data_IF_321291852961
#
_entry.id   IF_321291852961
#
_cell.length_a   1.000
_cell.length_b   1.000
_cell.length_c   1.000
_cell.angle_alpha   90.00
_cell.angle_beta   90.00
_cell.angle_gamma   90.00
#
_symmetry.space_group_name_H-M   'P 1'
#
loop_
_entity.id
_entity.type
_entity.pdbx_description
1 polymer ?
#
# COMPACT_ATOMS: atom_id res chain seq x y z
N UNK A 1 -3.98 22.48 -11.00
CA UNK A 1 -2.67 22.30 -9.68
C UNK A 1 -3.20 22.55 -8.36
N UNK A 2 -3.96 23.64 -8.12
CA UNK A 2 -4.70 23.37 -6.53
C UNK A 2 -5.22 22.44 -6.21
N UNK A 3 -6.05 21.86 -6.89
CA UNK A 3 -6.97 20.90 -6.56
C UNK A 3 -6.44 19.49 -6.73
N UNK A 4 -5.44 19.02 -7.52
CA UNK A 4 -4.21 17.74 -7.17
C UNK A 4 -3.67 17.36 -5.75
N UNK A 5 -3.08 18.84 -5.58
CA UNK A 5 -2.42 18.97 -4.51
C UNK A 5 -3.07 18.79 -2.99
N UNK A 6 -4.20 19.51 -3.33
CA UNK A 6 -5.37 19.40 -2.03
C UNK A 6 -5.66 17.44 -2.20
N UNK A 7 -5.72 17.12 -3.29
CA UNK A 7 -6.19 15.89 -3.23
C UNK A 7 -5.27 14.83 -2.74
N UNK A 8 -3.55 14.92 -2.80
CA UNK A 8 -2.11 14.40 -2.83
C UNK A 8 -2.20 14.51 -0.91
N UNK A 9 -2.49 15.51 -0.72
CA UNK A 9 -2.41 16.10 0.59
C UNK A 9 -3.39 15.66 1.82
N UNK A 10 -4.97 14.95 1.16
CA UNK A 10 -5.91 14.50 1.98
C UNK A 10 -5.17 12.72 1.76
N UNK A 11 -5.21 12.38 0.55
CA UNK A 11 -4.58 11.20 0.64
C UNK A 11 -3.21 10.78 1.95
N UNK A 12 -2.16 11.71 1.63
CA UNK A 12 -0.91 11.67 2.61
C UNK A 12 -1.81 11.84 3.98
N UNK A 13 -2.46 12.37 4.27
CA UNK A 13 -3.38 12.72 5.52
C UNK A 13 -3.63 11.56 5.94
N UNK A 14 -4.63 10.75 5.09
CA UNK A 14 -5.52 10.17 5.46
C UNK A 14 -4.72 8.27 5.77
N UNK A 15 -3.37 8.26 5.05
CA UNK A 15 -2.42 7.37 5.15
C UNK A 15 -1.46 7.41 6.31
N UNK A 16 -1.09 8.52 6.64
CA UNK A 16 -0.24 9.48 8.21
C UNK A 16 -1.63 8.84 9.29
N UNK A 17 -2.58 9.31 9.31
CA UNK A 17 -3.21 8.57 10.16
C UNK A 17 -3.85 6.92 10.17
N UNK A 18 -3.88 6.89 9.57
CA UNK A 18 -4.00 5.08 9.27
C UNK A 18 -2.80 4.17 9.89
N UNK A 19 -1.62 5.19 9.60
CA UNK A 19 -0.17 4.98 10.41
C UNK A 19 -0.05 4.81 11.64
N UNK A 20 -0.61 5.97 12.58
CA UNK A 20 -0.89 6.49 13.78
C UNK A 20 -1.23 5.34 14.37
N UNK A 21 -2.78 5.20 13.59
CA UNK A 21 -3.65 4.10 14.21
C UNK A 21 -3.27 2.64 14.72
N UNK A 22 -2.20 2.29 13.33
CA UNK A 22 -1.70 0.85 13.22
C UNK A 22 -0.33 1.32 14.53
N UNK A 23 0.43 1.97 14.58
CA UNK A 23 1.30 2.07 15.66
C UNK A 23 0.93 2.09 17.14
N UNK A 24 -0.19 2.88 17.21
CA UNK A 24 -1.18 2.79 18.28
C UNK A 24 -1.63 1.59 18.79
N UNK A 25 -2.32 1.72 18.26
CA UNK A 25 -2.96 -0.30 18.63
C UNK A 25 -1.75 -1.06 18.84
N UNK A 26 -0.81 -1.45 17.96
CA UNK A 26 0.40 -2.13 18.35
C UNK A 26 1.14 -1.74 19.75
N UNK A 27 1.24 -0.43 19.68
CA UNK A 27 1.59 -0.01 21.02
C UNK A 27 0.82 -0.85 22.62
N UNK A 28 -0.41 -0.61 22.43
CA UNK A 28 -1.51 -0.47 23.31
C UNK A 28 -1.39 -2.11 23.23
N UNK A 29 -1.63 -3.10 22.44
CA UNK A 29 -1.36 -4.70 22.41
C UNK A 29 0.09 -5.33 23.42
N UNK A 30 0.97 -5.25 22.58
CA UNK A 30 2.24 -5.24 22.86
C UNK A 30 2.58 -4.65 24.37
N UNK A 31 2.66 -3.36 24.76
CA UNK A 31 2.88 -2.59 25.81
C UNK A 31 2.06 -2.64 26.95
N UNK A 32 0.78 -2.41 27.20
CA UNK A 32 -0.29 -2.30 27.83
C UNK A 32 -0.54 -3.60 28.41
N UNK A 33 -1.75 -4.52 26.95
CA UNK A 33 -1.83 -5.97 26.83
C UNK A 33 -0.67 -7.14 27.09
N UNK A 34 0.69 -7.02 27.17
CA UNK A 34 1.15 -8.11 26.80
C UNK A 34 1.39 -9.13 25.64
N UNK A 35 0.81 -8.53 24.99
CA UNK A 35 0.26 -9.24 23.42
C UNK A 35 1.67 -9.55 22.83
N UNK A 36 2.02 -11.31 22.27
CA UNK A 36 2.60 -11.12 21.41
C UNK A 36 2.62 -10.69 19.94
N UNK A 37 3.92 -10.10 19.80
CA UNK A 37 4.17 -8.94 18.74
C UNK A 37 3.39 -9.09 17.30
N UNK A 38 3.55 -10.25 16.97
CA UNK A 38 3.24 -10.73 15.36
C UNK A 38 1.29 -10.70 15.74
N UNK A 39 0.75 -10.90 16.91
CA UNK A 39 -0.56 -11.11 16.70
C UNK A 39 -1.04 -9.97 16.90
N UNK A 40 -0.39 -8.83 17.49
CA UNK A 40 -0.49 -7.80 17.89
C UNK A 40 -0.71 -6.85 16.61
N UNK A 41 0.75 -7.26 15.82
CA UNK A 41 0.92 -6.28 14.73
C UNK A 41 -0.11 -6.74 13.46
N UNK A 42 -0.75 -8.32 13.61
CA UNK A 42 -1.30 -8.61 12.48
C UNK A 42 -3.01 -7.46 12.89
N UNK A 43 -3.15 -7.78 14.29
CA UNK A 43 -4.05 -6.79 14.45
C UNK A 43 -4.32 -5.56 14.33
N UNK A 44 -3.31 -4.66 14.41
CA UNK A 44 -3.07 -3.33 14.30
C UNK A 44 -3.07 -3.02 12.65
N UNK A 45 -2.35 -3.75 12.22
CA UNK A 45 -2.40 -3.53 10.65
C UNK A 45 -3.72 -3.56 10.04
N UNK A 46 -3.86 -4.98 10.42
CA UNK A 46 -5.47 -5.19 9.83
C UNK A 46 -6.82 -3.98 9.98
N UNK A 47 -6.50 -3.44 11.30
CA UNK A 47 -7.68 -2.18 11.79
C UNK A 47 -7.16 -1.42 11.13
N UNK A 48 -5.91 -0.75 11.00
CA UNK A 48 -5.69 0.34 10.36
C UNK A 48 -5.97 0.24 8.55
N UNK A 49 -5.66 -0.90 7.83
CA UNK A 49 -5.80 -1.22 6.53
C UNK A 49 -7.75 -0.80 6.53
N UNK A 50 -8.39 -1.33 7.50
CA UNK A 50 -9.98 -1.28 7.34
C UNK A 50 -10.34 0.62 7.02
N UNK A 51 -9.60 1.30 8.47
CA UNK A 51 -10.00 2.62 8.25
C UNK A 51 -9.17 3.01 7.08
N UNK A 52 -7.93 2.80 6.50
CA UNK A 52 -7.30 3.39 5.31
C UNK A 52 -8.25 3.19 3.92
N UNK A 53 -9.20 1.97 4.19
CA UNK A 53 -9.76 1.64 2.71
C UNK A 53 -11.09 2.79 2.93
N UNK A 54 -11.80 2.85 4.32
CA UNK A 54 -13.26 3.62 4.50
C UNK A 54 -12.82 4.71 3.78
N UNK A 55 -12.16 5.55 4.68
CA UNK A 55 -11.06 6.64 4.79
C UNK A 55 -11.00 6.79 2.87
N UNK A 56 -10.11 6.08 1.86
CA UNK A 56 -10.09 6.37 0.97
C UNK A 56 -11.30 6.43 -0.29
N UNK A 57 -12.13 5.34 0.33
CA UNK A 57 -13.34 5.47 -0.55
C UNK A 57 -14.05 6.74 -0.08
N UNK A 58 -14.33 7.30 0.78
CA UNK A 58 -15.00 8.39 1.36
C UNK A 58 -14.53 10.14 0.97
N UNK A 59 -12.92 10.03 0.87
CA UNK A 59 -12.58 11.00 0.81
C UNK A 59 -11.48 11.12 -0.99
N UNK A 60 -11.13 10.07 -1.03
CA UNK A 60 -10.65 10.04 -2.28
C UNK A 60 -10.81 9.61 -3.82
N UNK A 61 -12.42 8.57 -3.52
CA UNK A 61 -12.84 8.42 -4.89
C UNK A 61 -13.90 9.43 -5.42
N UNK A 62 -13.35 9.86 -6.44
CA UNK A 62 -13.98 10.70 -7.99
C UNK A 62 -13.44 9.96 -8.71
N UNK A 63 -14.52 9.48 -9.08
CA UNK A 63 -14.62 8.91 -10.77
C UNK A 63 -13.77 9.04 -11.31
N UNK A 64 -12.52 8.28 -11.63
CA UNK A 64 -11.84 7.92 -13.24
C UNK A 64 -12.61 7.00 -13.66
N UNK A 65 -12.97 7.55 -15.36
CA UNK A 65 -13.49 6.55 -16.50
C UNK A 65 -12.45 5.34 -16.87
N UNK A 66 -10.87 5.49 -16.67
CA UNK A 66 -10.75 4.62 -17.35
C UNK A 66 -10.31 3.13 -16.57
N UNK A 67 -10.53 2.38 -15.63
CA UNK A 67 -10.65 1.22 -15.01
C UNK A 67 -11.90 0.59 -14.50
N UNK A 68 -12.12 -0.33 -14.51
CA UNK A 68 -13.16 -0.79 -13.69
C UNK A 68 -13.16 -0.72 -12.22
N UNK A 69 -14.22 -0.35 -11.09
CA UNK A 69 -13.35 -0.25 -10.00
C UNK A 69 -13.61 -1.32 -8.83
N UNK A 70 -14.21 -2.55 -9.42
CA UNK A 70 -13.74 -3.79 -8.88
C UNK A 70 -12.35 -4.31 -8.57
N UNK A 71 -11.46 -4.56 -9.98
CA UNK A 71 -9.96 -4.73 -10.45
C UNK A 71 -9.16 -3.81 -9.34
N UNK A 72 -9.59 -2.11 -9.23
CA UNK A 72 -8.60 -1.49 -8.67
C UNK A 72 -8.75 -1.82 -7.23
N UNK A 73 -9.75 -2.44 -6.52
CA UNK A 73 -10.03 -2.92 -5.38
C UNK A 73 -9.47 -4.49 -5.15
N UNK A 74 -9.51 -5.15 -6.15
CA UNK A 74 -8.85 -6.30 -5.69
C UNK A 74 -7.49 -6.12 -5.99
N UNK A 75 -6.94 -5.39 -6.91
CA UNK A 75 -4.96 -4.88 -6.46
C UNK A 75 -4.72 -4.61 -5.16
N UNK A 76 -6.07 -3.06 -4.91
CA UNK A 76 -5.61 -3.10 -3.54
C UNK A 76 -5.46 -3.85 -2.26
N UNK A 77 -6.99 -4.95 -2.67
CA UNK A 77 -7.20 -6.12 -1.58
C UNK A 77 -5.77 -6.93 -1.21
N UNK A 78 -5.00 -7.45 -3.06
CA UNK A 78 -4.55 -8.09 -2.65
C UNK A 78 -2.86 -7.77 -2.45
N UNK A 79 -2.48 -6.64 -2.87
CA UNK A 79 -1.23 -5.70 -2.07
C UNK A 79 -1.66 -5.51 -0.44
N UNK A 80 -2.24 -5.62 -0.28
CA UNK A 80 -2.55 -4.67 0.74
C UNK A 80 -2.59 -6.55 1.77
N UNK A 81 -2.57 -7.65 1.46
CA UNK A 81 -2.24 -9.02 1.69
C UNK A 81 -1.28 -9.44 2.00
N UNK A 82 -0.80 -9.03 0.97
CA UNK A 82 0.87 -9.00 0.76
C UNK A 82 1.52 -7.79 1.62
N UNK A 83 1.32 -6.94 1.70
CA UNK A 83 1.74 -6.27 2.65
C UNK A 83 1.30 -6.72 4.76
N UNK A 84 0.45 -7.57 4.73
CA UNK A 84 0.40 -7.83 5.90
C UNK A 84 0.98 -9.04 6.32
N UNK A 85 1.10 -9.62 5.16
CA UNK A 85 2.02 -10.66 5.55
C UNK A 85 4.03 -10.55 5.55
N UNK A 86 4.20 -9.77 5.29
CA UNK A 86 5.89 -8.74 5.06
C UNK A 86 5.45 -8.11 6.28
N UNK A 87 4.59 -7.40 7.07
CA UNK A 87 4.56 -7.07 8.45
C UNK A 87 5.17 -7.84 9.26
N UNK A 88 3.91 -9.07 8.98
CA UNK A 88 4.26 -10.16 10.36
C UNK A 88 5.29 -10.67 9.79
N UNK A 89 6.40 -11.09 9.09
CA UNK A 89 7.02 -11.77 8.83
C UNK A 89 8.27 -10.50 9.76
N UNK A 90 8.13 -9.67 9.21
CA UNK A 90 9.62 -8.52 9.81
C UNK A 90 9.55 -8.37 11.32
N UNK A 91 8.16 -8.10 11.50
CA UNK A 91 7.88 -8.13 13.35
C UNK A 91 8.56 -9.34 13.68
N UNK A 92 8.41 -10.27 13.34
CA UNK A 92 8.84 -11.74 13.66
C UNK A 92 10.48 -11.97 13.93
N UNK A 93 10.82 -11.02 12.64
CA UNK A 93 12.12 -11.63 12.57
C UNK A 93 12.74 -10.57 13.67
N UNK A 94 12.16 -9.50 13.65
CA UNK A 94 12.44 -7.90 14.77
C UNK A 94 12.75 -8.81 16.16
N UNK A 95 12.10 -9.78 16.58
CA UNK A 95 11.80 -10.53 18.00
C UNK A 95 12.90 -11.70 17.94
N UNK A 96 13.22 -12.00 16.54
CA UNK A 96 13.83 -13.52 16.79
C UNK A 96 15.13 -13.24 17.50
N UNK A 97 15.30 -14.86 18.43
CA UNK A 97 16.07 -15.12 19.19
C UNK A 97 15.76 -14.66 20.85
N UNK A 98 14.57 -13.75 21.21
CA UNK A 98 14.40 -13.41 22.49
C UNK A 98 13.59 -14.58 22.89
N UNK A 99 13.91 -14.75 24.14
CA UNK A 99 13.13 -15.71 24.94
C UNK A 99 11.11 -15.71 24.52
N UNK A 100 11.01 -17.04 24.64
CA UNK A 100 9.26 -16.80 24.65
C UNK A 100 8.45 -16.26 25.73
N UNK A 101 9.11 -16.11 26.74
CA UNK A 101 8.56 -15.31 27.13
C UNK A 101 9.14 -13.60 27.57
N UNK A 102 9.77 -13.03 26.86
CA UNK A 102 10.16 -12.05 26.57
C UNK A 102 9.35 -10.90 26.17
N UNK A 103 7.85 -10.70 26.07
CA UNK A 103 7.00 -10.10 26.32
C UNK A 103 6.54 -9.92 27.68
N UNK A 104 6.75 -10.36 28.65
CA UNK A 104 6.83 -10.38 29.89
C UNK A 104 8.24 -9.54 30.37
N UNK A 105 9.06 -10.57 30.44
CA UNK A 105 10.43 -10.99 31.60
C UNK A 105 11.02 -9.78 30.89
N UNK A 106 10.87 -9.18 29.67
CA UNK A 106 12.15 -8.28 28.88
C UNK A 106 11.59 -7.55 28.02
N UNK A 107 10.14 -6.67 28.72
CA UNK A 107 9.16 -6.05 28.56
C UNK A 107 9.81 -4.79 27.58
N UNK A 108 10.60 -4.41 27.98
CA UNK A 108 11.25 -2.57 27.59
C UNK A 108 11.94 -3.02 26.67
N UNK A 109 12.77 -4.19 26.02
CA UNK A 109 13.47 -4.49 25.34
C UNK A 109 13.02 -5.26 23.82
N UNK A 110 11.87 -6.13 24.43
CA UNK A 110 10.70 -6.65 23.43
C UNK A 110 9.88 -5.64 22.59
N UNK A 111 9.51 -4.56 23.56
CA UNK A 111 8.61 -3.44 22.68
C UNK A 111 9.58 -2.38 21.86
N UNK A 112 11.10 -2.13 22.27
CA UNK A 112 11.75 -1.67 21.38
C UNK A 112 11.98 -2.15 19.77
N UNK A 113 12.58 -3.63 20.07
CA UNK A 113 12.41 -4.52 19.01
C UNK A 113 11.44 -4.36 18.17
N UNK A 114 10.30 -4.21 19.02
CA UNK A 114 9.34 -5.08 17.83
C UNK A 114 8.73 -3.00 17.06
N UNK A 115 8.74 -1.73 17.92
CA UNK A 115 8.51 -0.72 17.12
C UNK A 115 9.99 -0.96 16.27
N UNK A 116 10.90 -0.77 16.31
CA UNK A 116 12.16 -1.01 15.08
C UNK A 116 11.45 -2.17 14.07
N UNK A 117 11.31 -3.33 14.25
CA UNK A 117 10.19 -3.84 13.45
C UNK A 117 9.53 -3.49 12.73
N UNK A 118 8.65 -3.01 13.26
CA UNK A 118 7.38 -2.31 12.36
C UNK A 118 7.70 -1.14 11.77
N UNK A 119 8.85 -0.36 12.28
CA UNK A 119 9.37 0.72 11.07
C UNK A 119 9.77 0.27 10.47
N UNK A 120 10.94 -0.72 9.69
CA UNK A 120 11.16 -1.70 8.89
C UNK A 120 10.23 -1.62 7.94
N UNK A 121 8.86 -2.45 8.79
CA UNK A 121 7.76 -3.16 8.31
C UNK A 121 7.05 -2.25 7.47
N UNK A 122 6.61 -1.02 7.66
CA UNK A 122 6.35 -0.27 7.19
C UNK A 122 6.90 0.13 6.45
N UNK A 123 8.10 0.69 5.99
CA UNK A 123 8.85 1.39 4.73
C UNK A 123 8.80 0.24 3.97
N UNK A 124 9.43 -1.33 3.61
CA UNK A 124 9.51 -2.14 3.07
C UNK A 124 7.42 -2.28 2.49
N UNK A 125 6.55 -2.54 3.40
CA UNK A 125 5.63 -2.26 2.86
C UNK A 125 4.92 -1.23 2.26
N UNK A 126 5.47 -0.26 2.39
CA UNK A 126 5.39 0.93 1.54
C UNK A 126 6.34 1.16 0.48
N UNK A 127 7.22 0.93 0.14
CA UNK A 127 8.08 0.05 -1.40
C UNK A 127 7.41 -0.94 -1.90
N UNK A 128 6.74 -1.89 -1.44
CA UNK A 128 5.91 -3.33 -2.36
C UNK A 128 5.14 -2.65 -3.04
N UNK A 129 3.83 -1.63 -1.73
CA UNK A 129 2.49 -1.04 -2.34
C UNK A 129 2.97 -0.08 -3.62
N UNK A 130 4.07 0.55 -3.36
CA UNK A 130 4.56 1.32 -4.44
C UNK A 130 4.58 0.92 -5.77
N UNK A 131 5.42 -0.56 -5.60
CA UNK A 131 5.92 -1.10 -6.90
C UNK A 131 4.93 -1.46 -7.40
N UNK A 132 3.88 -2.43 -6.58
CA UNK A 132 2.34 -2.69 -7.38
C UNK A 132 1.35 -1.90 -8.16
N UNK A 133 1.20 -0.69 -7.35
CA UNK A 133 1.01 0.34 -7.94
C UNK A 133 1.39 0.95 -9.29
N UNK A 134 2.75 0.73 -9.10
CA UNK A 134 3.01 1.41 -10.60
C UNK A 134 3.57 0.13 -11.65
N UNK A 135 3.64 -0.88 -10.87
CA UNK A 135 3.27 -2.01 -12.43
C UNK A 135 2.23 -2.07 -12.72
N UNK A 136 0.98 -2.08 -12.02
CA UNK A 136 -0.14 -2.46 -12.05
C UNK A 136 -1.43 -1.22 -13.01
N UNK A 137 -1.11 -0.34 -12.18
CA UNK A 137 -2.07 1.23 -12.49
C UNK A 137 -1.42 2.32 -13.01
N UNK A 138 -0.05 2.64 -13.09
CA UNK A 138 1.24 3.41 -13.46
C UNK A 138 1.28 3.71 -15.02
N UNK A 139 0.34 3.67 -16.03
CA UNK A 139 0.37 3.93 -17.37
C UNK A 139 1.39 5.22 -17.66
N UNK A 140 1.63 6.54 -16.49
CA UNK A 140 2.17 7.47 -17.07
C UNK A 140 3.83 7.35 -17.16
N UNK A 141 4.42 5.95 -16.66
CA UNK A 141 5.56 5.78 -16.98
C UNK A 141 5.97 5.99 -18.75
N UNK A 142 5.63 5.94 -19.89
CA UNK A 142 5.89 5.34 -20.71
C UNK A 142 5.83 7.55 -21.65
N UNK A 143 4.76 8.12 -20.86
CA UNK A 143 5.03 9.41 -21.33
C UNK A 143 6.05 10.60 -20.52
N UNK A 144 6.97 10.08 -19.34
CA UNK A 144 7.19 11.20 -18.39
C UNK A 144 8.76 10.47 -18.82
N UNK A 145 8.88 8.92 -18.88
CA UNK A 145 9.95 8.48 -19.43
C UNK A 145 10.43 9.24 -20.60
N UNK A 146 9.37 9.78 -21.89
CA UNK A 146 9.88 9.78 -23.32
C UNK A 146 10.17 11.56 -22.98
N UNK A 147 9.27 11.70 -22.13
CA UNK A 147 10.36 13.40 -21.51
C UNK A 147 11.62 13.26 -21.20
N UNK A 148 11.95 12.52 -20.52
CA UNK A 148 13.73 12.58 -19.88
C UNK A 148 14.32 11.73 -20.94
N UNK A 149 14.29 11.36 -22.16
CA UNK A 149 15.13 10.96 -23.21
C UNK A 149 16.19 11.90 -23.86
N UNK A 150 16.93 11.63 -24.32
CA UNK A 150 17.50 12.84 -25.07
C UNK A 150 17.07 13.09 -26.34
N UNK A 151 17.23 14.43 -26.86
CA UNK A 151 16.47 15.34 -27.72
C UNK A 151 16.40 14.72 -28.69
N UNK A 152 17.22 13.41 -29.21
CA UNK A 152 17.20 12.90 -30.40
C UNK A 152 16.24 11.66 -30.30
N UNK A 153 15.70 10.80 -29.46
CA UNK A 153 15.80 9.96 -29.04
C UNK A 153 14.16 9.75 -28.21
N UNK A 154 13.25 10.84 -28.01
CA UNK A 154 12.23 11.03 -27.76
C UNK A 154 11.06 10.15 -28.85
N UNK A 155 10.24 9.25 -28.62
CA UNK A 155 9.28 8.41 -29.20
C UNK A 155 7.95 9.86 -29.51
N UNK A 156 7.50 9.17 -30.71
CA UNK A 156 6.33 10.19 -31.37
C UNK A 156 5.47 9.96 -30.24
N UNK A 157 4.42 10.99 -30.49
CA UNK A 157 2.80 10.10 -29.94
C UNK A 157 2.30 8.91 -30.27
N UNK A 158 2.93 8.75 -31.67
CA UNK A 158 2.35 7.28 -32.30
C UNK A 158 2.45 5.82 -31.66
N UNK A 159 4.02 6.31 -31.81
CA UNK A 159 4.90 5.67 -31.18
C UNK A 159 5.09 5.03 -29.90
N UNK A 160 4.54 6.11 -28.92
CA UNK A 160 3.56 6.37 -27.74
C UNK A 160 2.90 5.34 -27.14
N UNK A 161 2.11 5.42 -27.75
CA UNK A 161 0.05 5.07 -27.59
C UNK A 161 1.11 3.61 -28.13
N UNK A 162 1.41 3.62 -29.42
CA UNK A 162 1.62 1.51 -29.77
C UNK A 162 2.56 1.28 -29.07
N UNK A 163 3.59 1.55 -27.89
CA UNK A 163 3.83 0.99 -26.76
C UNK A 163 3.08 1.05 -25.56
N UNK A 164 1.99 1.64 -25.50
CA UNK A 164 1.31 1.85 -24.42
C UNK A 164 0.08 0.84 -24.58
N UNK A 165 -0.27 0.61 -25.59
CA UNK A 165 -1.41 -0.45 -25.86
C UNK A 165 -1.08 -1.94 -25.83
N UNK A 166 0.68 -2.49 -25.78
CA UNK A 166 1.26 -3.50 -25.87
C UNK A 166 1.36 -3.68 -24.24
N UNK A 167 1.43 -2.69 -23.13
CA UNK A 167 1.41 -2.95 -22.05
C UNK A 167 0.64 -3.86 -21.38
N UNK A 168 1.57 -4.18 -20.16
CA UNK A 168 0.37 -5.26 -19.10
C UNK A 168 -0.60 -4.33 -18.65
N UNK A 169 -0.35 -3.01 -18.17
CA UNK A 169 -1.39 -2.37 -17.12
C UNK A 169 -2.91 -1.77 -18.06
N UNK A 170 -2.45 -1.58 -19.47
CA UNK A 170 -3.37 -1.23 -20.90
C UNK A 170 -4.32 -3.00 -20.93
N UNK A 171 -3.76 -4.00 -20.82
CA UNK A 171 -4.34 -5.03 -21.29
C UNK A 171 -5.13 -5.65 -19.77
N UNK A 172 -4.81 -5.74 -18.90
CA UNK A 172 -5.44 -5.53 -17.46
C UNK A 172 -6.37 -4.92 -17.37
N UNK A 173 -6.49 -3.66 -17.77
CA UNK A 173 -7.72 -2.19 -17.83
C UNK A 173 -8.70 -2.76 -18.64
N UNK A 174 -8.19 -3.02 -20.08
CA UNK A 174 -9.48 -3.86 -20.96
C UNK A 174 -10.01 -5.12 -20.50
N UNK A 175 -9.45 -5.58 -20.05
CA UNK A 175 -9.87 -7.36 -19.63
C UNK A 175 -10.44 -6.71 -18.43
N UNK A 176 -9.84 -5.70 -17.64
CA UNK A 176 -11.14 -5.72 -16.52
C UNK A 176 -12.87 -5.15 -16.57
N UNK A 177 -12.29 -4.39 -17.74
CA UNK A 177 -13.96 -3.52 -18.23
C UNK A 177 -14.39 -4.55 -18.86
N UNK A 178 -14.29 -5.75 -20.09
CA UNK A 178 -15.02 -6.53 -20.16
C UNK A 178 -15.86 -7.34 -19.05
N UNK A 179 -14.61 -7.64 -17.80
CA UNK A 179 -15.39 -8.58 -17.19
C UNK A 179 -15.89 -8.14 -15.95
N UNK A 180 -16.48 -6.94 -16.14
CA UNK A 180 -17.30 -5.99 -15.23
C UNK A 180 -18.24 -6.80 -14.74
N UNK A 181 -18.76 -7.52 -13.23
CA UNK A 181 -19.63 -7.95 -12.97
C UNK A 181 -21.00 -7.13 -12.84
N UNK A 182 -22.12 -7.64 -12.80
CA UNK A 182 -23.34 -6.85 -12.94
C UNK A 182 -22.97 -5.82 -11.70
N UNK A 183 -23.85 -4.50 -11.85
CA UNK A 183 -23.82 -3.94 -10.31
C UNK A 183 -22.69 -3.14 -10.24
N UNK A 184 -21.46 -3.38 -10.84
CA UNK A 184 -20.52 -2.00 -10.89
C UNK A 184 -19.45 -1.33 -11.93
N UNK A 185 -20.81 -1.38 -12.96
CA UNK A 185 -20.96 -0.16 -13.96
C UNK A 185 -20.82 1.43 -13.49
#
# INVERSE_FOLDING_TARGET
MRKLIEQILKFGVVGAIAFIIDWGILNLLVGVFHMHNVIAGTISFFISLVFNYFASMKYVFKHRPDMARWMEMAIFLFSSLVGLFLNALIIWLSTYGMNRDAFITQHAEYLLRTNMGKLVATVIVAIWNFIIRKWLLDDTHTNAMNRLRRKGNVLSEEELEAKWEKSFSHRLGMWSIEHTPKGWE
#
